data_IF_102108318128
#
_entry.id   IF_102108318128
#
_cell.length_a   1.000
_cell.length_b   1.000
_cell.length_c   1.000
_cell.angle_alpha   90.00
_cell.angle_beta   90.00
_cell.angle_gamma   90.00
#
_symmetry.space_group_name_H-M   'P 1'
#
loop_
_entity.id
_entity.type
_entity.pdbx_description
1 polymer ?
#
# COMPACT_ATOMS: atom_id res chain seq x y z
N UNK A 1 8.83 -0.44 11.87
CA UNK A 1 8.04 -0.10 10.54
C UNK A 1 8.58 0.26 9.73
N UNK A 2 9.82 -0.53 9.17
CA UNK A 2 10.26 -0.07 7.73
C UNK A 2 10.07 0.37 6.91
N UNK A 3 9.23 0.70 6.64
CA UNK A 3 8.86 0.89 5.26
C UNK A 3 8.68 2.78 5.44
N UNK A 4 9.57 3.69 5.05
CA UNK A 4 9.37 4.95 4.67
C UNK A 4 7.80 5.87 4.92
N UNK A 5 6.97 5.18 3.75
CA UNK A 5 5.50 5.78 4.11
C UNK A 5 4.51 5.37 5.66
N UNK A 6 4.66 4.19 5.79
CA UNK A 6 4.02 4.05 7.38
C UNK A 6 4.64 4.55 8.58
N UNK A 7 6.04 5.24 8.35
CA UNK A 7 6.32 5.88 9.20
C UNK A 7 6.66 7.45 9.21
N UNK A 8 6.38 8.19 7.79
CA UNK A 8 5.75 9.65 7.86
C UNK A 8 4.01 9.05 8.45
N UNK A 9 3.00 8.50 8.05
CA UNK A 9 2.37 8.42 8.23
C UNK A 9 1.81 8.03 9.75
N UNK A 10 2.53 7.66 10.16
CA UNK A 10 2.55 7.04 12.13
C UNK A 10 2.88 8.49 12.82
N UNK A 11 3.89 9.10 12.25
CA UNK A 11 4.16 10.51 12.76
C UNK A 11 2.63 11.29 12.48
N UNK A 12 2.57 11.60 11.49
CA UNK A 12 1.10 12.64 11.22
C UNK A 12 0.36 12.12 12.09
N UNK A 13 -0.16 11.06 12.13
CA UNK A 13 -1.39 10.43 13.38
C UNK A 13 -0.88 10.94 14.61
N UNK A 14 0.41 10.47 15.00
CA UNK A 14 0.53 10.91 16.66
C UNK A 14 0.82 12.62 16.41
N UNK A 15 1.16 13.36 15.95
CA UNK A 15 0.66 15.00 16.15
C UNK A 15 -0.51 14.99 15.76
N UNK A 16 -1.03 14.95 15.49
CA UNK A 16 -2.61 15.28 15.49
C UNK A 16 -3.21 14.49 16.34
N UNK A 17 -2.96 13.04 16.83
CA UNK A 17 -3.73 12.81 17.94
C UNK A 17 -3.39 13.93 18.99
N UNK A 18 -2.39 13.86 19.56
CA UNK A 18 -1.44 14.75 20.45
C UNK A 18 -2.34 15.94 20.62
N UNK A 19 -2.59 16.70 19.48
CA UNK A 19 -3.15 18.58 19.27
C UNK A 19 -4.49 18.06 19.46
N UNK A 20 -4.79 16.76 19.91
CA UNK A 20 -6.68 16.37 19.95
C UNK A 20 -6.90 16.04 21.33
N UNK A 21 -5.94 15.89 22.32
CA UNK A 21 -5.67 15.22 24.03
C UNK A 21 -5.56 13.61 23.92
N UNK A 22 -5.21 13.01 22.47
CA UNK A 22 -5.38 11.88 22.59
C UNK A 22 -3.82 11.01 22.51
N UNK A 23 -3.79 9.99 23.03
CA UNK A 23 -2.54 8.86 23.17
C UNK A 23 -2.51 8.18 21.58
N UNK A 24 -1.10 8.24 20.44
CA UNK A 24 -1.32 7.61 20.10
C UNK A 24 -0.14 5.84 20.52
N UNK A 25 -1.25 5.02 20.30
CA UNK A 25 -0.52 3.34 20.67
C UNK A 25 -0.61 2.58 19.19
N UNK A 26 0.74 2.32 18.90
CA UNK A 26 1.41 2.10 17.83
C UNK A 26 1.50 0.16 17.84
N UNK A 27 0.86 -0.52 17.68
CA UNK A 27 1.11 -2.14 17.17
C UNK A 27 1.23 -2.61 15.69
N UNK A 28 2.73 -3.17 15.69
CA UNK A 28 2.84 -3.92 14.75
C UNK A 28 2.90 -5.61 14.06
N UNK A 29 2.21 -5.72 13.23
CA UNK A 29 1.86 -7.46 13.05
C UNK A 29 2.98 -8.04 12.44
N UNK A 30 3.51 -7.41 11.74
CA UNK A 30 4.49 -7.44 10.59
C UNK A 30 3.92 -8.50 9.72
N UNK A 31 2.92 -8.64 9.06
CA UNK A 31 2.18 -9.25 8.27
C UNK A 31 2.01 -10.78 8.72
N UNK A 32 1.85 -10.83 9.85
CA UNK A 32 1.20 -12.32 10.70
C UNK A 32 0.11 -12.06 11.50
N UNK A 33 -1.00 -13.05 11.16
CA UNK A 33 -2.05 -12.97 10.90
C UNK A 33 -2.49 -13.45 12.31
N UNK A 34 -1.41 -14.58 13.25
CA UNK A 34 -1.86 -14.42 14.66
C UNK A 34 -1.83 -13.53 15.64
N UNK A 35 -0.19 -12.70 15.26
CA UNK A 35 0.05 -11.68 15.55
C UNK A 35 -0.66 -10.39 15.70
N UNK A 36 -1.15 -10.17 14.66
CA UNK A 36 -2.52 -9.19 14.40
C UNK A 36 -3.59 -9.77 15.07
N UNK A 37 -3.87 -10.66 15.46
CA UNK A 37 -4.99 -10.92 16.68
C UNK A 37 -5.07 -10.53 17.67
N UNK A 38 -3.71 -10.94 18.18
CA UNK A 38 -2.84 -10.38 19.43
C UNK A 38 -2.55 -8.87 19.79
N UNK A 39 -2.64 -8.29 18.39
CA UNK A 39 -2.31 -6.61 18.53
C UNK A 39 -3.58 -6.17 19.34
N UNK A 40 -4.76 -6.82 18.54
CA UNK A 40 -6.40 -6.36 18.88
C UNK A 40 -6.63 -6.94 20.06
N UNK A 41 -6.42 -7.90 20.58
CA UNK A 41 -6.98 -8.07 21.68
C UNK A 41 -5.59 -7.21 23.18
N UNK A 42 -4.51 -6.69 22.73
CA UNK A 42 -4.05 -5.83 23.21
C UNK A 42 -5.03 -4.50 23.66
N UNK A 43 -5.30 -3.87 21.73
CA UNK A 43 -5.87 -3.14 21.69
C UNK A 43 -7.59 -2.98 22.79
N UNK A 44 -7.46 -3.66 22.59
CA UNK A 44 -9.23 -4.13 23.48
C UNK A 44 -8.93 -3.97 24.72
N UNK A 45 -8.22 -4.85 25.42
CA UNK A 45 -7.74 -4.20 26.80
C UNK A 45 -6.80 -3.18 27.37
N UNK A 46 -6.76 -2.24 26.75
CA UNK A 46 -6.35 -0.95 26.99
C UNK A 46 -7.28 0.15 26.87
N UNK A 47 -8.72 -0.48 26.63
CA UNK A 47 -9.80 0.23 26.20
C UNK A 47 -9.55 1.36 25.13
N UNK A 48 -8.94 0.77 24.15
CA UNK A 48 -8.93 2.57 23.25
C UNK A 48 -10.09 2.92 22.91
N UNK A 49 -9.99 4.25 22.34
CA UNK A 49 -11.08 5.19 22.03
C UNK A 49 -11.42 5.02 20.42
N UNK A 50 -10.60 4.50 19.61
CA UNK A 50 -10.48 4.16 18.37
C UNK A 50 -9.19 3.63 17.69
N UNK A 51 -9.57 3.09 16.37
CA UNK A 51 -8.95 2.44 15.71
C UNK A 51 -8.28 2.63 14.98
N UNK A 52 -7.02 3.25 14.38
CA UNK A 52 -6.52 3.14 12.56
C UNK A 52 -5.84 1.96 12.37
N UNK A 53 -6.52 1.51 11.56
CA UNK A 53 -6.06 -0.39 10.42
C UNK A 53 -5.96 0.03 9.57
N UNK A 54 -4.41 -0.54 9.35
CA UNK A 54 -3.43 -0.15 7.74
C UNK A 54 -2.94 -2.02 7.73
N UNK A 55 -3.41 -2.78 8.07
CA UNK A 55 -3.45 -4.27 7.29
C UNK A 55 -4.63 -4.95 6.43
N UNK A 56 -4.67 -6.02 6.27
CA UNK A 56 -5.27 -6.95 5.63
C UNK A 56 -5.42 -8.00 6.05
N UNK A 57 -5.55 -8.55 7.10
CA UNK A 57 -5.44 -9.89 7.43
C UNK A 57 -6.91 -10.25 8.40
N UNK A 58 -7.10 -9.29 9.16
CA UNK A 58 -8.79 -9.24 9.57
C UNK A 58 -9.82 -9.04 8.90
N UNK A 59 -11.04 -9.77 9.20
CA UNK A 59 -12.47 -9.26 8.54
C UNK A 59 -13.03 -8.03 9.26
N UNK A 60 -14.21 -7.71 8.45
CA UNK A 60 -14.95 -6.55 8.96
C UNK A 60 -15.58 -6.84 10.23
N UNK A 61 -15.92 -8.26 10.16
CA UNK A 61 -17.01 -9.05 11.18
C UNK A 61 -16.25 -8.82 12.80
N UNK A 62 -14.67 -9.04 12.58
CA UNK A 62 -14.04 -9.22 13.64
C UNK A 62 -13.60 -7.67 14.05
N UNK A 63 -13.38 -6.63 13.44
CA UNK A 63 -13.50 -5.09 13.80
C UNK A 63 -14.53 -4.58 13.86
N UNK A 64 -15.77 -5.08 13.39
CA UNK A 64 -16.89 -5.01 14.31
C UNK A 64 -17.35 -5.39 15.36
N UNK A 65 -16.55 -6.62 15.66
CA UNK A 65 -16.78 -7.26 16.84
C UNK A 65 -16.25 -6.80 18.13
N UNK A 66 -15.16 -5.99 17.97
CA UNK A 66 -14.27 -5.12 19.08
C UNK A 66 -15.27 -3.73 19.41
N UNK A 67 -16.78 -3.17 19.05
CA UNK A 67 -17.00 -2.38 19.36
C UNK A 67 -16.22 -0.91 19.75
N UNK A 68 -15.27 -0.71 19.05
CA UNK A 68 -14.68 0.61 19.12
C UNK A 68 -14.50 1.15 17.84
N UNK A 69 -14.72 2.44 17.13
CA UNK A 69 -14.73 3.00 16.19
C UNK A 69 -13.55 2.51 15.25
N UNK A 70 -13.66 2.47 14.19
CA UNK A 70 -12.31 2.52 13.63
C UNK A 70 -12.53 3.13 11.99
N UNK A 71 -10.76 3.37 11.61
CA UNK A 71 -10.72 4.07 10.58
C UNK A 71 -9.79 2.86 9.52
N UNK A 72 -10.40 2.17 8.57
CA UNK A 72 -9.29 1.74 7.56
C UNK A 72 -8.15 2.65 6.92
N UNK A 73 -6.95 2.08 6.41
CA UNK A 73 -6.26 2.98 6.09
C UNK A 73 -5.43 2.11 4.57
N UNK A 74 -5.83 2.65 3.42
CA UNK A 74 -5.46 2.00 2.15
C UNK A 74 -6.06 0.41 1.87
N UNK A 75 -7.64 0.07 2.50
CA UNK A 75 -8.11 -0.94 2.82
C UNK A 75 -9.20 -1.19 2.89
N UNK A 76 -10.18 -1.57 2.00
CA UNK A 76 -11.65 -1.21 1.67
C UNK A 76 -12.46 -2.36 2.61
N UNK A 77 -12.84 -2.15 3.73
CA UNK A 77 -13.50 -2.50 4.10
C UNK A 77 -15.48 -2.30 3.70
N UNK A 78 -16.61 -2.77 3.23
CA UNK A 78 -17.67 -2.13 3.06
C UNK A 78 -18.64 -2.24 4.41
N UNK A 79 -18.67 -0.98 4.60
CA UNK A 79 -19.39 -0.02 6.03
C UNK A 79 -18.74 0.70 7.09
N UNK A 80 -16.92 0.30 6.83
CA UNK A 80 -16.28 1.23 7.66
C UNK A 80 -15.93 2.22 7.30
N UNK A 81 -15.16 3.95 7.47
CA UNK A 81 -14.69 4.33 6.81
C UNK A 81 -13.48 4.39 5.95
N UNK A 82 -12.60 4.84 5.04
CA UNK A 82 -11.70 4.10 4.33
C UNK A 82 -10.83 5.30 4.12
N UNK A 83 -9.72 5.42 4.69
CA UNK A 83 -8.26 6.57 4.28
C UNK A 83 -8.23 6.11 3.35
N UNK A 84 -7.61 6.50 1.97
CA UNK A 84 -7.14 6.10 0.93
C UNK A 84 -6.54 7.35 0.23
N UNK A 85 -5.14 6.85 -1.19
CA UNK A 85 -4.85 7.73 -1.98
C UNK A 85 -5.94 7.37 -3.04
N UNK A 86 -5.93 8.22 -4.43
CA UNK A 86 -6.95 8.25 -5.42
C UNK A 86 -5.49 7.83 -6.15
N UNK A 87 -5.40 6.42 -5.79
CA UNK A 87 -4.79 5.04 -6.67
C UNK A 87 -4.79 4.89 -8.82
N UNK A 88 -5.95 5.31 -8.57
CA UNK A 88 -6.31 5.18 -10.28
C UNK A 88 -5.85 6.31 -10.90
N UNK A 89 -5.79 7.66 -10.27
CA UNK A 89 -5.74 8.73 -10.81
C UNK A 89 -3.90 9.04 -10.27
N UNK A 90 -3.59 8.43 -9.70
CA UNK A 90 -1.79 8.61 -9.76
C UNK A 90 -1.31 7.43 -10.53
N UNK A 91 -1.93 6.06 -11.20
CA UNK A 91 -1.78 5.56 -12.14
C UNK A 91 -1.82 6.02 -13.29
N UNK A 92 -2.94 6.64 -13.56
CA UNK A 92 -2.76 7.42 -14.85
C UNK A 92 -1.98 8.45 -15.12
N UNK A 93 -1.93 9.38 -14.21
CA UNK A 93 -0.83 10.35 -13.91
C UNK A 93 1.04 10.14 -14.61
N UNK A 94 1.30 9.28 -13.77
CA UNK A 94 2.25 8.41 -14.09
C UNK A 94 2.69 7.99 -15.17
N UNK A 95 1.58 7.28 -15.79
CA UNK A 95 2.00 7.05 -17.27
C UNK A 95 1.65 7.87 -18.12
N UNK A 96 0.80 8.86 -17.89
CA UNK A 96 0.78 10.09 -18.80
C UNK A 96 1.94 11.05 -18.66
N UNK A 97 3.26 10.86 -17.57
CA UNK A 97 3.80 12.09 -17.21
C UNK A 97 5.19 11.11 -18.54
N UNK A 98 5.10 9.86 -18.46
CA UNK A 98 6.45 9.36 -18.88
C UNK A 98 5.84 8.79 -20.71
N UNK A 99 5.04 9.16 -20.92
CA UNK A 99 4.36 9.23 -22.03
C UNK A 99 4.61 10.63 -22.77
N UNK A 100 4.58 11.60 -22.39
CA UNK A 100 4.59 13.29 -22.39
C UNK A 100 6.32 13.58 -22.23
N UNK A 101 6.84 12.62 -21.94
CA UNK A 101 8.15 12.63 -21.60
C UNK A 101 9.12 12.31 -23.43
N UNK A 102 8.24 11.45 -23.88
CA UNK A 102 8.24 10.67 -25.06
C UNK A 102 8.93 9.15 -24.62
N UNK A 103 8.46 8.89 -23.61
CA UNK A 103 9.06 7.02 -23.66
C UNK A 103 7.97 6.44 -24.60
N UNK A 104 8.43 5.29 -24.79
CA UNK A 104 7.47 4.40 -25.63
C UNK A 104 7.80 3.14 -25.36
N UNK A 105 8.57 2.30 -24.50
CA UNK A 105 8.97 1.18 -23.77
C UNK A 105 9.51 1.13 -22.55
N UNK A 106 7.98 0.88 -21.57
CA UNK A 106 8.02 1.46 -20.51
C UNK A 106 7.82 0.11 -19.03
N UNK A 107 8.60 -0.03 -18.32
CA UNK A 107 8.64 -1.44 -17.33
C UNK A 107 7.62 -0.66 -15.66
N UNK A 108 6.57 -1.47 -15.67
CA UNK A 108 6.33 -0.68 -14.17
C UNK A 108 6.59 -2.00 -13.04
N UNK A 109 7.15 -1.64 -11.68
CA UNK A 109 7.55 -2.00 -11.00
C UNK A 109 5.92 -2.32 -9.81
N UNK A 110 5.45 -3.76 -9.31
CA UNK A 110 3.97 -3.53 -8.61
C UNK A 110 4.65 -4.02 -7.42
N UNK A 111 4.05 -4.27 -6.13
CA UNK A 111 4.32 -5.02 -5.32
C UNK A 111 3.26 -6.47 -6.04
N UNK A 112 3.37 -7.40 -4.92
CA UNK A 112 2.67 -8.79 -5.59
C UNK A 112 1.22 -8.96 -5.22
N UNK A 113 0.76 -9.13 -7.05
CA UNK A 113 -0.27 -9.11 -7.57
C UNK A 113 -1.34 -9.75 -6.23
N UNK A 114 -1.34 -10.66 -6.11
CA UNK A 114 -2.32 -11.89 -5.36
C UNK A 114 -3.32 -11.30 -4.37
N UNK A 115 -2.48 -9.90 -3.65
CA UNK A 115 -3.04 -9.30 -1.81
C UNK A 115 -4.21 -8.14 -2.32
N UNK A 116 -4.64 -8.16 -3.65
CA UNK A 116 -5.53 -7.03 -3.62
C UNK A 116 -4.97 -5.87 -3.49
N UNK A 117 -3.89 -5.53 -3.48
CA UNK A 117 -4.05 -3.98 -2.61
C UNK A 117 -4.01 -2.98 -3.49
N UNK A 118 -3.90 -1.58 -3.35
CA UNK A 118 -3.65 -0.15 -3.88
C UNK A 118 -2.95 0.06 -4.71
N UNK A 119 -1.82 -0.71 -4.31
CA UNK A 119 -1.04 -0.53 -5.65
C UNK A 119 -1.29 -1.18 -7.09
N UNK A 120 -2.24 -2.55 -6.89
CA UNK A 120 -2.88 -3.33 -7.78
C UNK A 120 -3.43 -2.12 -9.00
N UNK A 121 -4.47 -1.97 -8.21
CA UNK A 121 -5.25 -0.45 -8.51
C UNK A 121 -4.15 0.54 -9.66
N UNK A 122 -3.38 0.85 -9.15
CA UNK A 122 -2.04 1.61 -9.64
C UNK A 122 -1.60 1.53 -10.85
N UNK A 123 -1.01 -0.08 -10.66
CA UNK A 123 -0.92 -0.83 -11.72
C UNK A 123 -1.43 -0.92 -13.24
N UNK A 124 -2.66 -1.17 -12.56
CA UNK A 124 -3.65 -1.55 -13.25
C UNK A 124 -4.44 -0.25 -14.27
N UNK A 125 -4.27 0.80 -13.62
CA UNK A 125 -4.81 2.08 -14.42
C UNK A 125 -3.36 2.65 -15.02
N UNK A 126 -2.01 2.34 -14.37
CA UNK A 126 -1.18 2.29 -15.37
C UNK A 126 -1.23 2.12 -16.69
N UNK A 127 -1.30 0.26 -16.53
CA UNK A 127 -1.26 -0.19 -17.48
C UNK A 127 -2.10 0.33 -19.07
N UNK A 128 -3.51 0.67 -18.34
CA UNK A 128 -4.64 0.68 -18.97
C UNK A 128 -4.36 2.01 -19.74
N UNK A 129 -3.55 3.18 -19.65
CA UNK A 129 -3.35 4.71 -19.84
C UNK A 129 -2.11 4.29 -20.81
N UNK A 130 -1.35 3.41 -20.92
CA UNK A 130 -0.26 2.95 -21.61
C UNK A 130 -1.36 1.88 -23.00
N UNK A 131 -1.30 1.07 -22.69
CA UNK A 131 -2.77 0.68 -23.85
C UNK A 131 -3.57 1.37 -25.23
N UNK A 132 -3.91 2.43 -24.19
CA UNK A 132 -5.43 3.64 -24.53
C UNK A 132 -3.35 4.19 -25.57
N UNK A 133 -2.83 4.44 -25.33
CA UNK A 133 -2.00 5.45 -25.81
C UNK A 133 -0.99 4.62 -26.70
N UNK A 134 -0.95 3.69 -26.78
CA UNK A 134 -0.13 2.33 -27.94
C UNK A 134 0.92 2.73 -27.35
N UNK A 135 1.37 2.43 -26.31
CA UNK A 135 2.93 2.27 -25.77
C UNK A 135 3.25 1.14 -24.74
N UNK A 136 4.09 0.07 -25.29
CA UNK A 136 4.35 -1.09 -24.62
C UNK A 136 5.05 -0.90 -22.99
N UNK A 137 4.15 -1.68 -22.77
CA UNK A 137 4.65 -1.37 -21.02
C UNK A 137 4.88 -2.85 -20.72
N UNK A 138 5.35 -3.56 -19.49
CA UNK A 138 5.73 -4.54 -19.05
C UNK A 138 6.10 -4.27 -17.74
N UNK A 139 4.89 -5.64 -17.07
CA UNK A 139 4.90 -5.29 -15.25
C UNK A 139 5.99 -6.12 -15.16
N UNK A 140 6.37 -6.01 -13.81
CA UNK A 140 7.31 -7.15 -12.95
C UNK A 140 6.79 -6.92 -11.84
N UNK A 141 6.88 -7.75 -10.78
CA UNK A 141 6.67 -7.79 -9.08
C UNK A 141 7.42 -7.82 -8.24
N UNK A 142 7.35 -7.01 -7.51
CA UNK A 142 8.62 -7.45 -5.94
C UNK A 142 7.43 -8.63 -5.57
N UNK A 143 8.08 -9.99 -5.18
CA UNK A 143 8.04 -10.51 -4.04
C UNK A 143 7.72 -10.22 -2.63
N UNK A 144 7.04 -10.76 -1.66
CA UNK A 144 6.70 -10.20 -0.60
C UNK A 144 8.13 -10.18 0.60
N UNK A 145 8.98 -11.41 0.13
CA UNK A 145 10.27 -11.08 0.68
C UNK A 145 10.87 -9.64 0.50
N UNK A 146 11.11 -9.47 -1.04
CA UNK A 146 11.68 -8.48 -1.39
C UNK A 146 11.21 -6.82 -0.77
N UNK A 147 10.11 -6.95 -0.50
CA UNK A 147 9.33 -6.04 0.31
C UNK A 147 9.48 -6.01 1.83
N UNK A 148 9.95 -6.96 2.53
CA UNK A 148 10.38 -6.96 3.78
C UNK A 148 11.68 -6.75 3.94
N UNK A 149 12.35 -7.15 2.92
CA UNK A 149 14.08 -6.96 3.66
C UNK A 149 14.15 -5.83 2.72
N UNK A 150 13.34 -4.93 1.70
CA UNK A 150 13.78 -3.70 1.39
C UNK A 150 14.60 -3.71 0.17
N UNK A 151 15.02 -5.02 -0.31
CA UNK A 151 16.24 -5.36 -1.05
C UNK A 151 15.55 -5.94 -2.80
N UNK A 152 15.78 -4.75 -3.58
CA UNK A 152 14.86 -5.13 -4.87
C UNK A 152 16.01 -4.77 -5.84
N UNK A 153 17.51 -5.05 -5.64
CA UNK A 153 18.34 -5.32 -6.68
C UNK A 153 18.33 -6.38 -7.21
N UNK A 154 18.33 -7.14 -6.69
CA UNK A 154 18.00 -8.89 -7.81
C UNK A 154 17.01 -8.21 -9.22
N UNK A 155 16.02 -7.79 -8.29
CA UNK A 155 14.87 -7.32 -9.44
C UNK A 155 15.10 -6.51 -10.81
N UNK A 156 15.89 -5.42 -10.34
CA UNK A 156 16.12 -4.17 -10.93
C UNK A 156 17.26 -5.10 -11.86
N UNK A 157 18.21 -5.48 -11.07
CA UNK A 157 19.31 -6.57 -12.12
C UNK A 157 18.71 -7.31 -13.69
N UNK A 158 17.31 -7.89 -13.64
CA UNK A 158 17.11 -8.71 -13.81
C UNK A 158 16.15 -7.59 -15.00
N UNK A 159 15.47 -6.52 -14.87
CA UNK A 159 14.97 -5.89 -15.40
C UNK A 159 15.73 -4.81 -16.64
N UNK A 160 16.67 -4.69 -15.67
CA UNK A 160 17.54 -4.05 -17.18
C UNK A 160 18.43 -4.98 -17.86
N UNK A 161 18.81 -5.75 -17.16
CA UNK A 161 18.99 -6.96 -18.46
C UNK A 161 17.90 -7.76 -19.34
N UNK A 162 16.53 -7.40 -19.10
CA UNK A 162 15.68 -8.20 -19.97
C UNK A 162 14.57 -6.96 -20.92
N UNK A 163 15.47 -6.19 -20.50
CA UNK A 163 14.83 -4.97 -20.79
C UNK A 163 15.95 -3.32 -21.27
N UNK A 164 16.82 -4.38 -22.50
CA UNK A 164 18.27 -3.20 -22.41
C UNK A 164 17.58 -1.76 -23.72
N UNK A 165 16.04 -2.07 -24.34
CA UNK A 165 15.63 -0.66 -24.79
C UNK A 165 14.63 -0.16 -23.94
N UNK A 166 14.40 -0.46 -22.60
CA UNK A 166 13.65 0.57 -21.85
C UNK A 166 14.02 1.66 -21.72
N UNK A 167 12.51 2.84 -21.94
CA UNK A 167 12.74 4.09 -21.69
C UNK A 167 12.24 5.08 -21.03
N UNK A 168 11.48 3.95 -20.09
CA UNK A 168 10.24 4.68 -18.63
C UNK A 168 10.57 3.37 -17.71
N UNK A 169 10.64 3.67 -16.04
CA UNK A 169 10.53 2.82 -15.52
C UNK A 169 9.54 3.82 -14.17
#
# INVERSE_FOLDING_TARGET
IKHPFFGELVHACEDETYRRGYKLMVVASDYNEEKEKRCMDILRRNMVDGIFYASHFLSREFLEALRVPAVTLNNEFSGLPVIHSDDVQGGYMAARHLIGKGCKRMVHISGQQDLHLSADVRMTAFVKECERQGVACKVYSASEQMLWDMEYMPLINRIFMENPDMDGI
#
